data_IF_501467282407
#
_entry.id   IF_501467282407
#
_cell.length_a   1.000
_cell.length_b   1.000
_cell.length_c   1.000
_cell.angle_alpha   90.00
_cell.angle_beta   90.00
_cell.angle_gamma   90.00
#
_symmetry.space_group_name_H-M   'P 1'
#
loop_
_entity.id
_entity.type
_entity.pdbx_description
1 polymer ?
#
# COMPACT_ATOMS: atom_id res chain seq x y z
N UNK A 1 15.43 6.74 27.31
CA UNK A 1 15.51 5.79 26.38
C UNK A 1 14.68 6.37 24.97
N UNK A 2 15.37 5.91 23.39
CA UNK A 2 13.74 6.00 22.71
C UNK A 2 13.28 4.42 22.17
N UNK A 3 12.44 3.92 21.16
CA UNK A 3 12.39 2.75 21.04
C UNK A 3 11.40 3.24 19.86
N UNK A 4 12.05 2.78 18.96
CA UNK A 4 11.17 3.07 17.24
C UNK A 4 10.54 2.13 16.88
N UNK A 5 9.17 1.64 16.49
CA UNK A 5 8.46 0.92 15.82
C UNK A 5 8.10 1.52 14.28
N UNK A 6 8.42 0.82 13.52
CA UNK A 6 8.33 0.58 12.10
C UNK A 6 6.41 0.23 12.00
N UNK A 7 6.13 1.45 11.25
CA UNK A 7 4.71 0.37 10.75
C UNK A 7 5.18 0.07 9.41
N UNK A 8 4.02 -1.03 9.06
CA UNK A 8 4.51 -2.04 7.97
C UNK A 8 4.67 -1.31 6.42
N UNK A 9 3.96 -0.03 6.45
CA UNK A 9 4.34 1.28 5.03
C UNK A 9 5.62 1.19 4.75
N UNK A 10 6.58 1.46 5.94
CA UNK A 10 8.43 1.48 5.87
C UNK A 10 8.72 0.60 4.84
N UNK A 11 8.13 -0.83 5.28
CA UNK A 11 8.89 -1.82 4.53
C UNK A 11 8.46 -1.89 2.82
N UNK A 12 7.67 -1.36 2.72
CA UNK A 12 6.87 -0.82 1.48
C UNK A 12 6.77 0.35 0.67
N UNK A 13 7.57 1.13 0.89
CA UNK A 13 7.95 2.82 0.73
C UNK A 13 9.04 2.16 -0.52
N UNK A 14 8.84 2.38 -1.86
CA UNK A 14 9.80 2.56 -2.70
C UNK A 14 11.39 2.88 -2.68
N UNK A 15 11.57 4.00 -1.96
CA UNK A 15 12.56 4.49 -1.93
C UNK A 15 13.23 4.88 -1.04
N UNK A 16 12.94 4.36 -0.21
CA UNK A 16 13.04 3.80 1.25
C UNK A 16 13.93 2.33 1.47
N UNK A 17 15.50 1.74 0.45
CA UNK A 17 15.59 0.54 0.91
C UNK A 17 15.85 0.04 2.90
N UNK A 18 15.14 -1.21 3.14
CA UNK A 18 15.26 -1.89 4.00
C UNK A 18 15.50 -3.42 3.78
N UNK A 19 16.83 -4.12 5.31
CA UNK A 19 17.12 -4.90 4.97
C UNK A 19 17.12 -5.46 6.43
N UNK A 20 16.10 -6.60 6.36
CA UNK A 20 15.83 -7.89 7.25
C UNK A 20 17.13 -8.14 7.65
N UNK A 21 18.02 -7.66 8.72
CA UNK A 21 19.43 -8.68 9.18
C UNK A 21 19.19 -9.39 10.42
N UNK A 22 17.92 -9.37 10.83
CA UNK A 22 17.64 -10.37 11.85
C UNK A 22 18.78 -11.96 11.70
N UNK A 23 19.07 -12.32 10.38
CA UNK A 23 19.72 -13.34 10.55
C UNK A 23 21.09 -13.08 11.17
N UNK A 24 21.56 -11.86 10.74
CA UNK A 24 23.39 -11.68 11.85
C UNK A 24 23.03 -11.69 13.05
N UNK A 25 21.84 -11.30 13.62
CA UNK A 25 21.73 -11.00 15.10
C UNK A 25 21.84 -11.95 15.90
N UNK A 26 22.32 -12.55 16.78
CA UNK A 26 22.81 -13.75 17.85
C UNK A 26 21.10 -13.66 18.91
N UNK A 27 20.55 -13.14 18.74
CA UNK A 27 19.11 -12.76 19.42
C UNK A 27 18.17 -13.57 18.70
N UNK A 28 17.68 -14.35 18.86
CA UNK A 28 16.92 -15.56 18.01
C UNK A 28 15.06 -14.94 17.96
N UNK A 29 15.04 -13.83 19.03
CA UNK A 29 13.71 -13.14 19.61
C UNK A 29 13.78 -11.68 18.90
N UNK A 30 14.52 -11.24 18.40
CA UNK A 30 14.88 -9.86 17.85
C UNK A 30 14.94 -9.69 16.67
N UNK A 31 13.85 -8.96 15.84
CA UNK A 31 13.58 -8.54 14.62
C UNK A 31 14.71 -7.54 14.35
N UNK A 32 15.70 -7.26 13.70
CA UNK A 32 16.21 -5.87 13.36
C UNK A 32 16.22 -5.84 12.09
N UNK A 33 15.94 -4.42 11.92
CA UNK A 33 15.61 -3.92 10.22
C UNK A 33 16.72 -2.82 10.36
N UNK A 34 17.35 -2.87 9.16
CA UNK A 34 18.10 -1.45 8.65
C UNK A 34 17.21 -0.96 7.71
N UNK A 35 17.30 0.64 7.91
CA UNK A 35 16.79 1.45 7.15
C UNK A 35 17.75 2.44 6.47
N UNK A 36 18.22 2.50 5.43
CA UNK A 36 19.06 3.25 4.47
C UNK A 36 18.00 4.40 4.12
N UNK A 37 19.21 5.64 4.45
CA UNK A 37 18.51 7.21 3.98
C UNK A 37 18.00 6.79 2.77
N UNK A 38 16.86 7.56 3.04
CA UNK A 38 15.73 7.73 1.36
C UNK A 38 16.92 8.38 0.55
N UNK A 39 16.51 7.66 -0.74
CA UNK A 39 17.43 8.62 -2.03
C UNK A 39 17.21 9.79 -2.33
N UNK A 40 18.29 10.65 -2.59
CA UNK A 40 17.44 11.93 -2.90
C UNK A 40 18.17 12.30 -4.41
N UNK A 41 16.92 12.29 -5.35
CA UNK A 41 17.51 12.88 -6.47
C UNK A 41 17.29 13.89 -6.49
N UNK A 42 18.57 15.09 -7.44
CA UNK A 42 18.72 16.05 -7.16
C UNK A 42 17.80 16.72 -8.76
N UNK A 43 17.25 15.76 -9.28
CA UNK A 43 16.11 16.68 -10.85
C UNK A 43 14.94 16.88 -9.64
N UNK A 44 14.78 16.59 -8.55
CA UNK A 44 13.51 16.38 -7.90
C UNK A 44 13.24 17.57 -7.15
N UNK A 45 11.82 18.35 -7.18
CA UNK A 45 11.90 19.35 -6.27
C UNK A 45 11.79 19.01 -4.42
N UNK A 46 12.33 19.59 -3.73
CA UNK A 46 12.44 19.39 -2.47
C UNK A 46 10.90 19.09 -1.62
N UNK A 47 9.49 19.75 -2.06
CA UNK A 47 8.35 19.75 -1.56
C UNK A 47 8.01 18.27 -1.92
N UNK A 48 8.20 18.26 -3.09
CA UNK A 48 7.69 16.55 -3.77
C UNK A 48 8.60 15.37 -3.07
N UNK A 49 10.31 15.50 -2.80
CA UNK A 49 10.75 14.96 -1.52
C UNK A 49 10.30 14.32 -0.83
N UNK A 50 9.84 15.44 0.20
CA UNK A 50 9.44 15.08 1.31
C UNK A 50 7.80 14.50 1.13
N UNK A 51 7.12 15.00 0.01
CA UNK A 51 5.78 13.85 0.40
C UNK A 51 5.82 12.90 0.10
N UNK A 52 6.27 12.23 -1.16
CA UNK A 52 7.17 11.05 -1.67
C UNK A 52 7.93 10.12 -0.59
N UNK A 53 8.76 10.84 -0.39
CA UNK A 53 10.13 9.62 -0.07
C UNK A 53 10.68 10.06 1.71
N UNK A 54 9.53 10.57 2.26
CA UNK A 54 9.71 11.21 3.91
C UNK A 54 9.11 9.93 4.44
N UNK A 55 9.57 9.92 5.98
CA UNK A 55 8.40 9.12 6.86
C UNK A 55 8.42 9.79 7.98
N UNK A 56 7.22 9.52 8.62
CA UNK A 56 6.58 10.79 9.72
C UNK A 56 7.26 9.84 10.97
N UNK A 57 7.15 10.67 12.25
CA UNK A 57 7.84 10.13 13.70
C UNK A 57 6.56 11.00 14.13
N UNK A 58 6.00 9.62 14.77
CA UNK A 58 4.91 10.67 15.95
C UNK A 58 5.04 9.63 17.05
N UNK A 59 4.74 10.20 18.47
CA UNK A 59 5.09 9.25 19.55
C UNK A 59 3.70 8.61 19.80
N UNK A 60 4.03 7.88 19.93
CA UNK A 60 2.64 6.27 20.82
C UNK A 60 2.83 6.75 22.21
N UNK A 61 3.70 6.61 22.59
CA UNK A 61 3.56 6.68 24.36
C UNK A 61 4.68 7.47 25.15
N UNK A 62 4.80 7.76 26.04
CA UNK A 62 5.82 8.64 26.68
C UNK A 62 5.79 8.21 28.34
N UNK A 63 6.49 7.67 29.02
CA UNK A 63 7.10 7.73 30.57
C UNK A 63 8.24 8.48 30.76
N UNK A 64 8.61 8.46 32.04
CA UNK A 64 9.45 9.27 32.68
C UNK A 64 11.04 8.37 32.51
N UNK A 65 10.99 7.61 31.60
CA UNK A 65 12.36 7.07 31.19
C UNK A 65 12.52 6.78 29.78
N UNK A 66 11.32 6.17 28.63
CA UNK A 66 11.31 5.95 27.67
C UNK A 66 10.13 6.31 26.66
N UNK A 67 10.71 7.23 25.63
CA UNK A 67 9.09 7.24 24.37
C UNK A 67 9.41 6.36 23.59
N UNK A 68 8.63 5.90 22.89
CA UNK A 68 7.39 5.12 21.95
C UNK A 68 7.68 5.91 20.85
N UNK A 69 8.37 5.70 19.70
CA UNK A 69 8.24 6.84 18.70
C UNK A 69 7.77 6.00 17.11
N UNK A 70 6.46 5.63 17.03
CA UNK A 70 5.91 5.18 15.60
C UNK A 70 6.38 5.88 14.35
N UNK A 71 6.83 5.12 13.31
CA UNK A 71 7.90 5.61 12.07
C UNK A 71 6.84 5.05 11.09
N UNK A 72 6.07 6.33 10.21
CA UNK A 72 5.31 6.02 9.52
C UNK A 72 5.77 6.13 7.66
N UNK A 73 5.66 5.73 6.60
CA UNK A 73 5.92 6.57 5.29
C UNK A 73 4.46 7.72 5.50
N UNK A 74 5.28 8.78 4.82
CA UNK A 74 4.61 10.05 4.19
C UNK A 74 3.39 9.87 4.03
N UNK A 75 3.67 9.16 2.54
CA UNK A 75 2.63 8.44 1.41
C UNK A 75 1.06 7.72 1.96
N UNK A 76 1.87 6.92 3.08
CA UNK A 76 0.59 6.21 3.89
C UNK A 76 -0.29 7.19 4.59
N UNK A 77 0.39 8.29 5.45
CA UNK A 77 -0.48 9.43 6.90
C UNK A 77 -1.11 9.83 5.57
N UNK A 78 -0.58 10.38 4.07
CA UNK A 78 -1.80 11.64 3.41
C UNK A 78 -2.99 10.72 3.36
N UNK A 79 -3.15 9.31 3.19
CA UNK A 79 -4.26 8.63 2.57
C UNK A 79 -4.91 8.12 3.10
N UNK A 80 -4.63 7.96 4.59
CA UNK A 80 -5.39 6.71 5.77
C UNK A 80 -6.23 7.12 6.18
N UNK A 81 -6.61 8.31 6.39
CA UNK A 81 -7.76 9.16 7.00
C UNK A 81 -9.35 9.18 5.53
N UNK A 82 -8.75 9.65 4.46
CA UNK A 82 -9.87 9.41 3.44
C UNK A 82 -10.03 8.08 2.99
N UNK A 83 -9.13 6.68 3.08
CA UNK A 83 -9.11 5.39 2.90
C UNK A 83 -10.37 5.20 4.40
N UNK A 84 -10.19 5.41 5.47
CA UNK A 84 -10.96 4.82 6.54
C UNK A 84 -12.47 5.76 6.06
N UNK A 85 -12.63 6.78 5.31
CA UNK A 85 -13.60 7.33 5.48
C UNK A 85 -14.31 6.81 4.76
N UNK A 86 -13.61 6.47 2.98
CA UNK A 86 -14.83 5.59 1.71
C UNK A 86 -14.75 4.23 2.35
N UNK A 87 -13.92 3.72 3.15
CA UNK A 87 -14.58 2.50 3.85
C UNK A 87 -15.55 2.65 4.62
N UNK A 88 -15.57 3.14 5.67
CA UNK A 88 -16.95 3.77 6.46
C UNK A 88 -18.13 3.92 6.00
N UNK A 89 -17.75 4.75 4.59
CA UNK A 89 -19.52 5.01 3.66
C UNK A 89 -19.60 3.27 2.59
N UNK A 90 -18.32 2.61 2.35
CA UNK A 90 -19.15 1.32 1.52
C UNK A 90 -19.75 0.21 2.60
N UNK A 91 -19.94 0.04 3.91
CA UNK A 91 -20.63 -0.73 4.80
C UNK A 91 -20.25 -2.26 4.32
N UNK A 92 -19.33 -2.47 3.95
CA UNK A 92 -18.45 -3.90 3.97
C UNK A 92 -16.83 -3.53 3.75
N UNK A 93 -16.00 -4.63 4.19
CA UNK A 93 -14.75 -4.94 4.26
C UNK A 93 -14.53 -4.52 2.29
N UNK A 94 -13.69 -3.41 1.85
CA UNK A 94 -12.89 -3.29 0.81
C UNK A 94 -11.26 -2.97 0.99
N UNK A 95 -10.58 -3.95 0.47
CA UNK A 95 -8.98 -4.02 0.78
C UNK A 95 -8.97 -2.43 0.52
N UNK A 96 -7.68 -1.82 1.68
CA UNK A 96 -7.62 -0.75 1.82
C UNK A 96 -6.61 -0.44 0.42
N UNK A 97 -5.76 -1.14 -0.21
CA UNK A 97 -4.57 -1.37 -1.17
C UNK A 97 -5.70 -0.67 -2.43
N UNK A 98 -7.12 -1.31 -2.57
CA UNK A 98 -7.93 -1.32 -3.57
C UNK A 98 -8.21 0.54 -3.66
N UNK A 99 -8.93 1.04 -2.78
CA UNK A 99 -9.02 2.36 -2.08
C UNK A 99 -7.97 3.20 -2.56
N UNK A 100 -6.84 2.99 -1.76
CA UNK A 100 -5.44 3.24 -2.34
C UNK A 100 -4.96 4.34 -3.77
N UNK A 101 -5.19 2.88 -4.29
CA UNK A 101 -4.57 2.92 -6.07
C UNK A 101 -5.95 4.02 -6.58
N UNK A 102 -6.61 3.48 -6.52
CA UNK A 102 -7.98 4.33 -6.92
C UNK A 102 -8.15 6.17 -6.10
N UNK A 103 -7.62 6.33 -4.89
CA UNK A 103 -7.36 7.91 -4.96
C UNK A 103 -6.36 7.84 -5.92
N UNK A 104 -5.24 7.65 -5.91
CA UNK A 104 -3.91 7.61 -6.53
C UNK A 104 -3.93 7.94 -8.05
N UNK A 105 -4.97 7.14 -8.20
CA UNK A 105 -5.54 7.35 -9.79
C UNK A 105 -6.37 8.60 -9.88
N UNK A 106 -7.19 9.06 -9.16
CA UNK A 106 -7.99 10.31 -9.76
C UNK A 106 -7.41 11.05 -8.55
N UNK A 107 -5.91 11.95 -8.27
CA UNK A 107 -5.97 12.85 -7.44
C UNK A 107 -6.60 13.02 -6.07
N UNK A 108 -7.44 11.72 -5.39
CA UNK A 108 -7.69 12.15 -4.12
C UNK A 108 -8.95 12.81 -4.37
N UNK A 109 -9.29 12.51 -5.43
CA UNK A 109 -10.72 12.75 -5.93
C UNK A 109 -11.74 11.66 -5.33
N UNK A 110 -12.81 11.69 -3.89
CA UNK A 110 -13.30 10.80 -3.33
C UNK A 110 -14.72 10.30 -3.86
N UNK A 111 -15.41 11.22 -4.86
CA UNK A 111 -16.63 10.78 -5.87
C UNK A 111 -16.31 10.21 -6.85
N UNK A 112 -15.22 10.56 -7.51
CA UNK A 112 -14.40 9.39 -8.71
C UNK A 112 -14.23 8.49 -8.26
N UNK A 113 -13.69 8.01 -7.25
CA UNK A 113 -12.98 7.31 -6.32
C UNK A 113 -14.16 5.96 -5.85
N UNK A 114 -15.48 6.80 -5.21
CA UNK A 114 -16.47 5.96 -4.92
C UNK A 114 -17.40 5.55 -5.95
N UNK A 115 -17.42 6.00 -7.43
CA UNK A 115 -18.19 5.68 -8.51
C UNK A 115 -17.51 4.67 -8.84
N UNK A 116 -16.03 4.51 -9.40
CA UNK A 116 -15.08 3.55 -9.48
C UNK A 116 -15.37 1.91 -9.06
N UNK A 117 -15.24 2.61 -7.48
CA UNK A 117 -15.54 0.99 -6.64
C UNK A 117 -16.29 0.40 -6.45
N UNK A 118 -17.33 1.35 -7.05
CA UNK A 118 -19.13 0.87 -7.28
C UNK A 118 -19.14 -0.37 -7.97
N UNK A 119 -19.10 0.32 -9.33
CA UNK A 119 -18.84 -0.70 -10.55
C UNK A 119 -18.06 -1.82 -10.49
N UNK A 120 -16.85 -1.43 -9.70
CA UNK A 120 -16.03 -2.95 -9.30
C UNK A 120 -16.51 -3.73 -8.34
N UNK A 121 -17.23 -3.08 -7.31
CA UNK A 121 -18.13 -4.11 -6.58
C UNK A 121 -19.11 -4.72 -7.10
N UNK A 122 -20.11 -4.34 -8.24
CA UNK A 122 -21.13 -5.02 -9.32
C UNK A 122 -20.33 -5.87 -9.69
N UNK A 123 -19.26 -5.93 -10.57
CA UNK A 123 -18.79 -6.76 -11.31
C UNK A 123 -18.25 -7.79 -10.89
N UNK A 124 -17.49 -7.61 -9.67
CA UNK A 124 -16.67 -8.88 -9.02
C UNK A 124 -17.79 -9.68 -8.65
N UNK A 125 -19.35 -9.30 -8.18
CA UNK A 125 -19.86 -10.51 -7.60
C UNK A 125 -20.99 -10.93 -9.06
N UNK A 126 -20.23 -10.38 -10.47
CA UNK A 126 -21.14 -11.06 -11.55
C UNK A 126 -20.36 -11.97 -12.33
N UNK A 127 -20.60 -12.68 -13.18
CA UNK A 127 -20.27 -13.74 -13.94
C UNK A 127 -19.25 -14.68 -13.46
N UNK A 128 -19.32 -15.06 -12.14
CA UNK A 128 -18.56 -15.91 -11.49
C UNK A 128 -16.84 -15.29 -11.64
N UNK A 129 -16.25 -14.08 -11.86
CA UNK A 129 -15.33 -13.26 -11.99
C UNK A 129 -14.48 -13.35 -11.25
N UNK A 130 -14.78 -13.88 -10.11
CA UNK A 130 -14.05 -14.56 -9.25
C UNK A 130 -13.62 -15.86 -9.21
N UNK A 131 -14.12 -16.66 -9.85
CA UNK A 131 -13.57 -18.14 -10.39
C UNK A 131 -12.62 -17.71 -11.94
N UNK A 132 -13.22 -16.83 -12.68
CA UNK A 132 -11.93 -16.16 -13.98
C UNK A 132 -10.83 -16.30 -13.36
N UNK A 133 -10.61 -15.34 -12.31
CA UNK A 133 -9.22 -15.04 -11.33
C UNK A 133 -8.40 -15.98 -11.27
N UNK A 134 -9.14 -17.24 -10.46
CA UNK A 134 -8.70 -18.31 -9.91
C UNK A 134 -8.12 -19.67 -10.66
N UNK A 135 -8.76 -18.95 -12.21
CA UNK A 135 -7.73 -19.82 -13.21
C UNK A 135 -6.86 -19.12 -13.99
N UNK A 136 -6.49 -17.75 -13.42
CA UNK A 136 -5.38 -17.16 -14.44
C UNK A 136 -4.58 -16.59 -13.19
N UNK A 137 -4.55 -16.61 -11.48
CA UNK A 137 -4.23 -16.34 -10.78
C UNK A 137 -2.58 -16.44 -10.45
N UNK A 138 -2.37 -17.73 -11.65
CA UNK A 138 -0.83 -17.93 -11.52
C UNK A 138 0.15 -17.12 -12.37
N UNK A 139 -0.36 -15.92 -13.52
CA UNK A 139 0.19 -15.83 -13.96
C UNK A 139 0.33 -14.42 -13.66
N UNK A 140 -0.47 -13.97 -12.40
CA UNK A 140 0.04 -13.00 -11.96
C UNK A 140 0.90 -12.98 -10.82
N UNK A 141 1.23 -14.22 -9.89
CA UNK A 141 1.71 -14.88 -8.95
C UNK A 141 3.37 -14.84 -9.70
N UNK A 142 3.17 -14.91 -11.11
CA UNK A 142 4.89 -15.51 -11.81
C UNK A 142 5.45 -13.91 -11.75
N UNK A 143 4.79 -12.49 -11.83
CA UNK A 143 4.69 -11.35 -11.50
C UNK A 143 5.63 -11.14 -10.13
N UNK A 144 5.19 -11.69 -9.20
CA UNK A 144 5.22 -11.46 -7.80
C UNK A 144 4.13 -10.66 -7.44
N UNK A 145 2.52 -10.42 -8.23
CA UNK A 145 1.52 -9.79 -8.08
C UNK A 145 1.20 -10.48 -6.87
N UNK A 146 0.81 -10.64 -5.76
CA UNK A 146 0.69 -11.23 -4.42
C UNK A 146 -0.67 -11.14 -3.90
N UNK A 147 -0.77 -9.67 -3.95
CA UNK A 147 -1.85 -8.72 -3.37
C UNK A 147 -3.47 -9.67 -4.76
N UNK A 148 -4.45 -10.03 -4.59
CA UNK A 148 -5.43 -10.67 -5.23
C UNK A 148 -6.65 -10.22 -4.89
N UNK A 149 -6.62 -9.29 -4.04
CA UNK A 149 -7.61 -8.20 -4.39
C UNK A 149 -7.05 -7.07 -5.65
N UNK A 150 -5.91 -6.56 -6.11
CA UNK A 150 -5.08 -5.66 -6.85
C UNK A 150 -5.66 -6.32 -7.94
N UNK A 151 -5.27 -7.59 -8.23
CA UNK A 151 -5.12 -8.93 -9.09
C UNK A 151 -6.31 -8.47 -9.59
N UNK A 152 -7.65 -8.67 -9.15
CA UNK A 152 -8.99 -9.03 -9.56
C UNK A 152 -9.77 -7.84 -10.10
N UNK A 153 -8.77 -6.36 -9.19
CA UNK A 153 -9.49 -4.90 -9.56
C UNK A 153 -8.59 -4.96 -10.82
N UNK A 154 -7.69 -4.92 -11.49
CA UNK A 154 -6.87 -4.79 -12.75
C UNK A 154 -7.27 -5.74 -13.53
N UNK A 155 -7.90 -6.46 -13.42
CA UNK A 155 -8.65 -7.24 -14.63
C UNK A 155 -10.17 -6.81 -14.56
N UNK A 156 -10.97 -6.31 -13.83
CA UNK A 156 -12.02 -5.24 -13.50
C UNK A 156 -11.27 -4.04 -14.68
N UNK A 157 -10.59 -3.41 -14.30
CA UNK A 157 -10.11 -2.08 -15.37
C UNK A 157 -9.63 -2.60 -16.53
N UNK A 158 -8.81 -3.71 -16.94
CA UNK A 158 -8.53 -4.24 -18.20
C UNK A 158 -10.56 -4.90 -18.88
N UNK A 159 -10.36 -5.04 -18.25
CA UNK A 159 -12.31 -5.81 -19.36
C UNK A 159 -12.98 -4.24 -19.33
N UNK A 160 -13.09 -3.43 -18.63
CA UNK A 160 -13.99 -2.06 -18.67
C UNK A 160 -13.10 -1.09 -19.38
N UNK A 161 -11.70 -0.89 -19.90
CA UNK A 161 -11.37 0.14 -20.28
C UNK A 161 -11.04 -0.63 -21.79
N UNK A 162 -10.09 -1.58 -21.83
CA UNK A 162 -9.55 -2.21 -22.74
C UNK A 162 -8.32 -2.19 -22.76
N UNK A 163 -7.83 -0.74 -22.92
CA UNK A 163 -6.22 -0.11 -22.80
C UNK A 163 -5.35 -0.82 -21.71
N UNK A 164 -5.78 -1.52 -20.85
CA UNK A 164 -5.04 -1.85 -19.55
C UNK A 164 -4.76 -3.13 -19.65
N UNK A 165 -3.59 -4.02 -19.89
CA UNK A 165 -3.26 -5.00 -19.43
C UNK A 165 -3.50 -5.49 -17.91
N UNK A 166 -4.08 -6.03 -17.70
CA UNK A 166 -4.35 -6.91 -16.03
C UNK A 166 -3.09 -6.89 -15.73
N UNK A 167 -2.10 -7.46 -16.21
CA UNK A 167 -0.98 -8.57 -15.39
C UNK A 167 -0.01 -6.90 -15.24
N UNK A 168 -0.03 -6.45 -16.37
CA UNK A 168 1.36 -5.18 -16.40
C UNK A 168 0.68 -4.37 -15.75
N UNK A 169 -0.78 -4.06 -15.48
CA UNK A 169 -0.91 -2.86 -14.29
C UNK A 169 -1.01 -3.20 -12.74
N UNK A 170 -1.02 -4.50 -12.50
CA UNK A 170 -1.17 -5.05 -11.04
C UNK A 170 0.33 -5.56 -10.81
N UNK A 171 1.70 -5.57 -11.87
CA UNK A 171 2.68 -5.07 -11.56
C UNK A 171 3.32 -3.94 -11.18
N UNK A 172 2.78 -2.83 -12.18
CA UNK A 172 3.05 -1.71 -11.52
C UNK A 172 2.54 -1.17 -10.48
N UNK A 173 1.16 -1.34 -9.99
CA UNK A 173 0.81 -1.16 -8.41
C UNK A 173 1.61 -1.47 -7.76
N UNK A 174 2.35 -3.12 -7.70
CA UNK A 174 2.83 -3.62 -6.47
C UNK A 174 4.22 -2.89 -6.76
N UNK A 175 4.83 -2.79 -7.97
CA UNK A 175 6.64 -2.04 -7.69
C UNK A 175 6.66 -0.85 -7.07
N UNK A 176 5.51 0.26 -8.04
CA UNK A 176 5.81 1.48 -7.55
C UNK A 176 4.88 1.76 -6.43
N UNK A 177 3.76 1.82 -6.38
CA UNK A 177 2.50 1.74 -5.05
C UNK A 177 3.19 0.97 -4.09
N UNK A 178 3.78 -0.12 -4.35
CA UNK A 178 4.09 -1.04 -3.15
C UNK A 178 2.93 -1.20 -1.80
N UNK A 179 1.78 -1.02 -2.23
CA UNK A 179 0.34 -1.38 -1.18
C UNK A 179 0.46 -1.35 -0.33
N UNK A 180 0.71 0.38 0.63
CA UNK A 180 1.44 0.32 1.54
C UNK A 180 0.34 -0.05 3.00
N UNK A 181 -0.98 -0.67 2.71
CA UNK A 181 -2.23 -1.28 3.93
C UNK A 181 -2.29 -2.63 4.05
N UNK A 182 -1.87 -2.88 4.90
CA UNK A 182 -1.89 -4.33 5.68
C UNK A 182 -2.92 -4.73 6.15
N UNK A 183 -3.11 -5.92 6.55
CA UNK A 183 -4.60 -6.68 7.21
C UNK A 183 -4.91 -6.22 8.59
N UNK A 184 -3.97 -5.34 9.12
CA UNK A 184 -3.87 -4.89 10.25
C UNK A 184 -4.09 -3.75 10.67
N UNK A 185 -4.31 -2.67 9.31
CA UNK A 185 -4.90 -1.44 9.51
C UNK A 185 -6.66 -1.41 8.90
N UNK A 186 -7.10 -2.63 9.51
CA UNK A 186 -8.60 -2.84 8.99
C UNK A 186 -9.30 -2.97 10.44
#
# INVERSE_FOLDING_TARGET
>A
GCILHFHPSMRRSNFIDNCDVSWISPFKHEREILFARSTIFSSIDEKIHKELYAWNAKIESEDEYTQMILLTWTQYDQYIQQIMQINAMWKQSIDFNIIYVTLNYFEKDVNETFELLSKFKKWKFQDNNKQKYKKRMNKFVKKRCCNHNINLFSIFLSETYKEVNAVEYATVQTVNNCLPFVKKNK
#
